data_IF_202721659598
#
_entry.id   IF_202721659598
#
_cell.length_a   1.000
_cell.length_b   1.000
_cell.length_c   1.000
_cell.angle_alpha   90.00
_cell.angle_beta   90.00
_cell.angle_gamma   90.00
#
_symmetry.space_group_name_H-M   'P 1'
#
loop_
_entity.id
_entity.type
_entity.pdbx_description
1 polymer ?
#
# COMPACT_ATOMS: atom_id res chain seq x y z
N UNK A 1 -2.63 -27.20 0.24
CA UNK A 1 -1.17 -27.28 1.01
C UNK A 1 -0.54 -26.14 -0.23
N UNK A 2 0.00 -24.73 -0.03
CA UNK A 2 0.64 -23.96 -0.83
C UNK A 2 2.03 -23.96 -1.01
N UNK A 3 2.49 -23.89 -2.32
CA UNK A 3 3.83 -23.96 -2.90
C UNK A 3 4.39 -22.79 -3.13
N UNK A 4 5.66 -23.11 -2.73
CA UNK A 4 6.64 -21.84 -3.09
C UNK A 4 7.96 -22.28 -3.71
N UNK A 5 7.89 -21.51 -5.07
CA UNK A 5 9.26 -22.09 -6.06
C UNK A 5 10.11 -20.77 -6.09
N UNK A 6 11.41 -21.20 -5.40
CA UNK A 6 12.41 -19.61 -5.59
C UNK A 6 12.99 -20.05 -3.64
N UNK A 7 13.74 -19.05 -3.49
CA UNK A 7 13.64 -18.29 -2.25
C UNK A 7 14.82 -17.34 -2.38
N UNK A 8 14.37 -16.22 -1.46
CA UNK A 8 15.31 -15.58 -0.83
C UNK A 8 14.65 -14.85 0.59
N UNK A 9 15.62 -14.04 0.86
CA UNK A 9 15.13 -13.48 2.47
C UNK A 9 13.93 -12.71 2.26
N UNK A 10 13.34 -12.15 1.67
CA UNK A 10 11.71 -12.33 1.35
C UNK A 10 10.91 -13.38 1.84
N UNK A 11 11.19 -14.31 1.79
CA UNK A 11 10.40 -15.83 2.10
C UNK A 11 10.27 -15.96 3.76
N UNK A 12 11.24 -15.59 4.65
CA UNK A 12 11.03 -15.15 5.37
C UNK A 12 9.52 -14.31 6.32
N UNK A 13 10.05 -12.99 5.91
CA UNK A 13 8.89 -11.94 6.35
C UNK A 13 7.47 -12.77 5.61
N UNK A 14 7.35 -12.88 4.88
CA UNK A 14 6.13 -13.55 4.10
C UNK A 14 5.51 -15.50 5.08
N UNK A 15 6.60 -15.66 5.62
CA UNK A 15 6.06 -17.06 6.25
C UNK A 15 5.89 -16.52 7.94
N UNK A 16 6.59 -15.46 8.07
CA UNK A 16 6.23 -14.03 9.62
C UNK A 16 4.84 -14.07 9.27
N UNK A 17 4.51 -13.85 7.89
CA UNK A 17 3.05 -13.04 7.54
C UNK A 17 1.98 -14.06 7.52
N UNK A 18 2.33 -15.06 7.03
CA UNK A 18 1.59 -16.19 7.18
C UNK A 18 1.41 -16.92 8.56
N UNK A 19 2.02 -16.65 9.07
CA UNK A 19 2.36 -17.47 11.05
C UNK A 19 1.71 -16.80 11.95
N UNK A 20 1.79 -15.20 11.43
CA UNK A 20 0.98 -14.35 11.91
C UNK A 20 -0.32 -14.49 11.79
N UNK A 21 -1.03 -14.62 10.49
CA UNK A 21 -2.46 -15.02 10.31
C UNK A 21 -2.98 -16.27 10.51
N UNK A 22 -1.80 -17.33 10.91
CA UNK A 22 -2.56 -18.62 11.06
C UNK A 22 -3.71 -18.93 12.34
N UNK A 23 -5.19 -18.35 12.40
CA UNK A 23 -6.05 -18.58 13.42
C UNK A 23 -5.88 -19.62 14.21
N UNK A 24 -6.22 -19.81 15.64
CA UNK A 24 -6.38 -20.93 16.37
C UNK A 24 -7.34 -22.08 15.42
N UNK A 25 -6.72 -23.17 15.10
CA UNK A 25 -7.71 -24.23 14.43
C UNK A 25 -7.16 -24.36 12.76
N UNK A 26 -6.43 -23.57 12.01
CA UNK A 26 -6.33 -23.68 10.90
C UNK A 26 -4.58 -23.83 10.87
N UNK A 27 -3.68 -25.14 10.56
CA UNK A 27 -2.15 -25.26 10.51
C UNK A 27 -1.80 -25.20 9.09
N UNK A 28 -1.73 -23.86 8.38
CA UNK A 28 -1.14 -23.85 7.08
C UNK A 28 -0.34 -24.35 6.92
N UNK A 29 0.15 -25.10 5.49
CA UNK A 29 1.37 -25.67 5.31
C UNK A 29 2.27 -25.66 3.81
N UNK A 30 3.23 -24.87 4.13
CA UNK A 30 3.86 -23.94 2.91
C UNK A 30 4.58 -25.41 2.34
N UNK A 31 4.74 -25.48 1.62
CA UNK A 31 6.02 -26.18 0.90
C UNK A 31 6.98 -25.19 0.01
N UNK A 32 8.57 -25.53 0.02
CA UNK A 32 9.25 -24.61 -0.78
C UNK A 32 9.72 -25.33 -1.44
N UNK A 33 9.97 -25.34 -2.92
CA UNK A 33 10.86 -25.48 -3.66
C UNK A 33 12.08 -24.59 -4.11
N UNK A 34 13.10 -24.71 -3.87
CA UNK A 34 14.00 -24.14 -3.66
C UNK A 34 15.44 -24.83 -4.23
N UNK A 35 16.75 -23.84 -4.48
CA UNK A 35 17.81 -24.23 -5.24
C UNK A 35 18.77 -24.02 -3.96
N UNK A 36 18.58 -23.33 -2.78
CA UNK A 36 19.01 -22.84 -1.31
C UNK A 36 19.18 -24.34 -0.45
N UNK A 37 20.03 -24.81 0.09
CA UNK A 37 20.04 -25.49 1.27
C UNK A 37 18.73 -25.83 2.02
N UNK A 38 17.62 -26.79 2.01
CA UNK A 38 17.32 -26.63 3.38
C UNK A 38 17.37 -26.39 4.54
N UNK A 39 18.91 -26.80 5.13
CA UNK A 39 19.24 -26.59 6.61
C UNK A 39 19.97 -24.76 6.98
N UNK A 40 19.74 -24.46 6.33
CA UNK A 40 19.87 -23.13 5.79
C UNK A 40 18.81 -22.22 5.69
N UNK A 41 17.45 -22.22 4.89
CA UNK A 41 16.22 -22.01 5.17
C UNK A 41 15.83 -22.43 6.49
N UNK A 42 15.44 -23.86 6.83
CA UNK A 42 15.06 -23.62 8.32
C UNK A 42 15.77 -23.12 9.17
N UNK A 43 17.59 -22.57 9.16
CA UNK A 43 18.53 -21.75 10.64
C UNK A 43 17.68 -20.36 10.29
N UNK A 44 17.23 -20.09 8.86
CA UNK A 44 17.11 -18.51 8.37
C UNK A 44 15.43 -18.07 9.03
N UNK A 45 14.36 -19.32 9.13
CA UNK A 45 13.37 -19.18 9.79
C UNK A 45 13.26 -18.88 11.77
N UNK A 46 14.29 -19.72 11.87
CA UNK A 46 14.37 -20.21 13.33
C UNK A 46 15.23 -18.20 13.97
N UNK A 47 16.06 -17.88 13.24
CA UNK A 47 16.58 -17.03 13.20
C UNK A 47 16.33 -15.49 13.19
N UNK A 48 15.27 -15.32 12.45
CA UNK A 48 14.25 -14.13 12.36
C UNK A 48 13.12 -14.18 12.62
N UNK A 49 12.87 -15.10 12.66
CA UNK A 49 11.04 -15.34 13.20
C UNK A 49 11.12 -16.25 14.10
N UNK A 50 11.53 -17.11 14.41
CA UNK A 50 11.78 -17.87 15.93
C UNK A 50 10.81 -19.18 15.81
N UNK A 51 10.72 -19.80 16.75
CA UNK A 51 9.64 -21.38 16.51
C UNK A 51 8.02 -21.50 16.03
N UNK A 52 7.68 -21.61 14.86
CA UNK A 52 6.55 -21.52 13.85
C UNK A 52 5.94 -22.43 15.01
N UNK A 53 4.05 -21.73 15.53
CA UNK A 53 3.56 -22.51 16.41
C UNK A 53 2.43 -22.98 15.53
N UNK A 54 1.91 -22.23 14.22
CA UNK A 54 0.86 -22.28 13.98
C UNK A 54 0.89 -23.06 12.45
N UNK A 55 2.12 -22.57 11.32
CA UNK A 55 2.51 -23.06 10.13
C UNK A 55 3.08 -24.38 10.37
N UNK A 56 3.41 -25.33 9.41
CA UNK A 56 3.92 -26.38 8.97
C UNK A 56 5.05 -25.86 7.91
N UNK A 57 6.22 -25.44 7.47
CA UNK A 57 6.64 -25.40 6.48
C UNK A 57 7.87 -26.55 6.06
N UNK A 58 7.73 -27.19 4.83
CA UNK A 58 8.60 -28.08 4.16
C UNK A 58 9.62 -27.49 3.28
N UNK A 59 10.49 -27.72 3.18
CA UNK A 59 11.90 -27.58 2.01
C UNK A 59 12.10 -28.85 1.27
N UNK A 60 11.61 -28.31 -0.12
CA UNK A 60 12.29 -29.56 -1.15
C UNK A 60 13.04 -28.95 -2.06
N UNK A 61 14.34 -29.80 -2.01
CA UNK A 61 15.39 -29.40 -3.49
C UNK A 61 14.84 -29.64 -4.41
N UNK A 62 14.97 -28.42 -5.51
CA UNK A 62 14.63 -29.14 -6.89
C UNK A 62 14.27 -27.64 -7.60
N UNK A 63 14.67 -27.40 -8.52
CA UNK A 63 14.35 -26.26 -9.98
C UNK A 63 12.54 -26.12 -10.03
N UNK A 64 12.34 -25.36 -10.30
CA UNK A 64 10.40 -25.13 -11.06
C UNK A 64 10.86 -25.56 -12.55
N UNK A 65 10.20 -27.43 -12.54
CA UNK A 65 9.56 -27.59 -13.75
C UNK A 65 8.42 -27.40 -13.85
N UNK A 66 8.18 -26.90 -14.86
CA UNK A 66 6.57 -25.89 -15.28
C UNK A 66 5.27 -27.06 -14.98
N UNK A 67 5.07 -27.64 -14.29
CA UNK A 67 3.53 -28.13 -13.67
C UNK A 67 3.05 -27.04 -13.60
N UNK A 68 1.57 -26.92 -13.64
CA UNK A 68 0.48 -26.21 -13.78
C UNK A 68 0.60 -26.02 -11.98
N UNK A 69 0.08 -24.63 -11.63
CA UNK A 69 0.13 -24.19 -10.32
C UNK A 69 0.88 -23.30 -9.63
N UNK A 70 1.69 -22.67 -10.09
CA UNK A 70 3.16 -21.93 -9.33
C UNK A 70 2.67 -20.47 -9.17
N UNK A 71 3.19 -20.01 -7.86
CA UNK A 71 3.25 -18.58 -7.72
C UNK A 71 4.94 -18.89 -7.93
N UNK A 72 5.60 -18.07 -9.19
CA UNK A 72 6.98 -18.10 -9.31
C UNK A 72 7.70 -16.81 -8.20
N UNK A 73 8.12 -17.15 -7.28
CA UNK A 73 9.53 -15.76 -6.77
C UNK A 73 10.70 -16.01 -7.31
N UNK A 74 11.19 -15.41 -8.26
CA UNK A 74 12.35 -15.58 -9.18
C UNK A 74 13.33 -14.53 -7.64
N UNK A 75 13.97 -15.65 -6.89
CA UNK A 75 15.23 -15.05 -6.49
C UNK A 75 16.48 -15.02 -7.08
N UNK A 76 16.44 -14.50 -8.01
CA UNK A 76 17.60 -14.71 -8.83
C UNK A 76 17.93 -14.39 -10.46
N UNK A 77 16.53 -13.61 -10.88
CA UNK A 77 16.12 -13.01 -11.82
C UNK A 77 17.47 -11.34 -11.62
N UNK A 78 18.40 -11.35 -12.33
CA UNK A 78 19.32 -10.23 -12.69
C UNK A 78 17.87 -9.27 -12.64
N UNK A 79 18.13 -7.91 -11.76
CA UNK A 79 17.51 -6.92 -11.52
C UNK A 79 16.55 -6.46 -12.72
N UNK A 80 15.44 -6.09 -12.75
CA UNK A 80 14.16 -5.28 -13.82
C UNK A 80 13.55 -6.32 -14.73
N UNK A 81 13.09 -7.59 -14.73
CA UNK A 81 12.10 -8.51 -14.70
C UNK A 81 11.14 -8.78 -13.70
N UNK A 82 9.75 -8.29 -14.06
CA UNK A 82 8.88 -8.24 -13.27
C UNK A 82 8.83 -9.67 -12.23
N UNK A 83 8.01 -9.39 -10.85
CA UNK A 83 7.71 -10.98 -10.30
C UNK A 83 6.57 -11.51 -11.04
N UNK A 84 6.37 -12.46 -11.66
CA UNK A 84 5.03 -13.02 -12.57
C UNK A 84 4.14 -13.29 -11.53
N UNK A 85 3.09 -13.28 -11.12
CA UNK A 85 2.53 -14.31 -11.29
C UNK A 85 2.11 -15.26 -11.71
N UNK A 86 2.19 -16.34 -11.76
CA UNK A 86 1.65 -17.43 -12.63
C UNK A 86 -0.05 -18.03 -12.07
N UNK A 87 -0.65 -17.82 -12.68
CA UNK A 87 -2.17 -19.04 -12.02
C UNK A 87 -2.21 -20.62 -12.89
N UNK A 88 -3.13 -21.00 -12.01
CA UNK A 88 -3.19 -22.45 -12.51
C UNK A 88 -3.85 -22.69 -14.01
N UNK A 89 -4.32 -21.43 -14.17
CA UNK A 89 -4.69 -21.44 -16.10
C UNK A 89 -4.09 -20.90 -16.95
N UNK A 90 -2.77 -20.58 -16.34
CA UNK A 90 -1.80 -19.79 -17.20
C UNK A 90 -1.50 -18.54 -17.30
N UNK A 91 -2.67 -18.00 -17.16
CA UNK A 91 -2.51 -16.33 -16.79
C UNK A 91 -1.21 -15.83 -15.77
N UNK A 92 -0.38 -15.26 -16.55
CA UNK A 92 0.58 -14.81 -16.12
C UNK A 92 0.51 -12.91 -15.70
N UNK A 93 0.27 -12.66 -14.67
CA UNK A 93 0.39 -11.38 -14.30
C UNK A 93 1.63 -10.46 -13.63
N UNK A 94 2.03 -9.28 -14.45
CA UNK A 94 3.06 -8.61 -14.40
C UNK A 94 2.76 -8.24 -12.97
N UNK A 95 3.20 -8.22 -11.60
CA UNK A 95 3.30 -7.99 -10.33
C UNK A 95 4.96 -7.30 -9.56
N UNK A 96 5.17 -5.87 -9.65
CA UNK A 96 6.17 -5.79 -9.48
C UNK A 96 5.72 -5.11 -7.75
N UNK A 97 6.31 -5.89 -6.55
CA UNK A 97 6.53 -5.52 -5.16
C UNK A 97 7.11 -4.53 -4.92
N UNK A 98 8.16 -4.55 -5.85
CA UNK A 98 9.00 -3.41 -5.37
C UNK A 98 8.89 -2.25 -5.81
N UNK A 99 8.47 -2.09 -7.07
CA UNK A 99 7.66 -0.47 -7.77
C UNK A 99 7.03 -0.09 -6.63
N UNK A 100 5.68 -1.00 -6.91
CA UNK A 100 4.62 -0.93 -5.93
C UNK A 100 4.68 -0.40 -3.98
N UNK A 101 5.85 -0.63 -3.93
CA UNK A 101 6.49 -0.34 -2.59
C UNK A 101 7.28 0.68 -2.42
N UNK A 102 7.93 1.46 -4.20
CA UNK A 102 8.91 2.28 -4.04
C UNK A 102 7.91 3.57 -4.19
N UNK A 103 6.39 3.60 -4.77
CA UNK A 103 5.36 4.43 -5.05
C UNK A 103 4.57 4.50 -3.88
N UNK A 104 4.34 3.57 -2.96
CA UNK A 104 4.39 3.46 -1.70
C UNK A 104 4.79 4.38 -0.59
N UNK A 105 6.12 4.01 -1.02
CA UNK A 105 7.14 5.33 0.04
C UNK A 105 6.69 6.94 -0.31
N UNK A 106 6.50 6.92 -1.81
CA UNK A 106 5.99 8.33 -2.36
C UNK A 106 4.96 8.50 -1.80
N UNK A 107 3.85 8.10 -1.48
CA UNK A 107 2.50 8.45 -0.86
C UNK A 107 2.94 8.52 0.82
N UNK A 108 3.42 7.87 1.44
CA UNK A 108 3.81 8.28 2.40
C UNK A 108 4.55 9.39 2.70
N UNK A 109 5.07 9.23 2.15
CA UNK A 109 6.06 10.44 2.20
C UNK A 109 5.33 12.55 2.51
N UNK A 110 4.13 12.05 0.95
CA UNK A 110 3.42 13.57 0.73
C UNK A 110 1.92 13.50 1.39
N UNK A 111 1.56 11.77 2.25
CA UNK A 111 -0.15 11.61 2.95
C UNK A 111 0.83 11.11 4.15
N UNK A 112 0.55 11.47 5.19
CA UNK A 112 0.04 11.38 6.96
C UNK A 112 -0.86 10.13 6.91
N UNK A 113 -0.62 9.05 7.42
CA UNK A 113 -1.01 8.01 7.84
C UNK A 113 -1.41 7.21 6.68
N UNK A 114 -1.15 7.18 5.71
CA UNK A 114 -1.12 6.76 4.07
C UNK A 114 -0.30 4.71 4.64
N UNK A 115 0.93 5.03 5.14
CA UNK A 115 1.84 3.54 5.61
C UNK A 115 0.85 3.06 6.86
N UNK A 116 0.42 3.66 7.62
CA UNK A 116 -0.44 3.15 8.60
C UNK A 116 -2.09 2.53 7.81
N UNK A 117 -2.72 2.95 7.10
CA UNK A 117 -3.41 3.09 6.27
C UNK A 117 -3.16 1.14 5.45
N UNK A 118 -2.27 1.45 4.85
CA UNK A 118 -1.46 0.13 3.91
C UNK A 118 -1.13 -1.02 5.01
N UNK A 119 -0.72 -0.55 5.82
CA UNK A 119 -0.84 -1.41 6.79
C UNK A 119 -1.75 -2.40 7.60
N UNK A 120 -2.49 -1.62 7.87
CA UNK A 120 -4.12 -2.05 8.07
C UNK A 120 -4.50 -2.99 7.15
N UNK A 121 -4.56 -2.57 6.01
CA UNK A 121 -5.58 -2.99 4.82
C UNK A 121 -4.34 -4.35 4.16
N UNK A 122 -3.27 -4.31 4.07
CA UNK A 122 -2.49 -5.80 3.71
C UNK A 122 -1.21 -6.17 5.03
N UNK A 123 -1.45 -6.66 6.02
CA UNK A 123 -1.06 -6.59 7.62
C UNK A 123 -2.12 -8.33 7.59
N UNK A 124 -1.52 -9.54 7.13
CA UNK A 124 -2.50 -10.59 7.48
C UNK A 124 -2.80 -11.03 9.00
N UNK A 125 -4.11 -11.01 9.10
CA UNK A 125 -4.82 -10.91 10.29
C UNK A 125 -4.90 -9.73 10.81
N UNK A 126 -5.61 -8.51 10.61
CA UNK A 126 -6.48 -7.35 10.41
C UNK A 126 -7.50 -7.82 9.22
N UNK A 127 -8.41 -6.43 8.87
CA UNK A 127 -9.55 -6.78 8.25
C UNK A 127 -9.22 -7.28 6.86
N UNK A 128 -9.30 -7.60 5.80
CA UNK A 128 -9.00 -8.66 4.73
C UNK A 128 -9.56 -8.64 3.48
N UNK A 129 -9.61 -8.38 2.20
CA UNK A 129 -10.23 -8.24 1.08
C UNK A 129 -10.49 -9.88 1.03
N UNK A 130 -12.08 -9.87 1.04
CA UNK A 130 -12.58 -11.68 0.24
C UNK A 130 -13.68 -10.95 -0.70
N UNK A 131 -13.74 -12.26 -1.63
CA UNK A 131 -14.69 -12.21 -2.85
C UNK A 131 -16.14 -12.93 -2.04
N UNK A 132 -17.26 -12.47 -2.30
CA UNK A 132 -18.57 -12.70 -1.46
C UNK A 132 -19.65 -12.99 -1.95
N UNK A 133 -20.12 -14.09 -2.37
CA UNK A 133 -21.31 -13.90 -3.61
C UNK A 133 -22.75 -13.50 -2.29
N UNK A 134 -23.28 -12.54 -2.62
CA UNK A 134 -24.70 -11.78 -2.13
C UNK A 134 -25.91 -11.82 -3.10
N UNK A 135 -26.80 -13.46 -3.27
CA UNK A 135 -27.40 -13.26 -3.68
C UNK A 135 -29.13 -11.95 -3.66
N UNK A 136 -29.04 -11.51 -2.70
CA UNK A 136 -29.84 -10.00 -2.07
C UNK A 136 -29.39 -9.02 -2.90
N UNK A 137 -28.16 -9.27 -3.41
CA UNK A 137 -27.47 -8.33 -4.18
C UNK A 137 -28.11 -7.89 -5.83
N UNK A 138 -28.38 -9.65 -6.53
CA UNK A 138 -29.29 -9.39 -7.74
C UNK A 138 -29.82 -8.33 -8.26
N UNK A 139 -29.59 -7.70 -9.23
CA UNK A 139 -30.12 -6.69 -9.96
C UNK A 139 -30.05 -5.23 -9.07
N UNK A 140 -29.30 -5.25 -8.05
CA UNK A 140 -29.07 -3.95 -7.33
C UNK A 140 -27.74 -3.41 -7.75
N UNK A 141 -28.00 -2.01 -7.61
CA UNK A 141 -26.43 -1.12 -7.89
C UNK A 141 -25.60 -1.44 -6.79
N UNK A 142 -24.69 -0.65 -7.46
CA UNK A 142 -23.49 -0.96 -6.95
C UNK A 142 -23.27 0.67 -5.57
N UNK A 143 -24.12 1.39 -5.75
CA UNK A 143 -24.06 2.24 -5.11
C UNK A 143 -24.88 1.93 -3.27
N UNK A 144 -25.44 0.91 -3.66
CA UNK A 144 -26.62 0.38 -3.12
C UNK A 144 -25.90 -0.33 -2.10
N UNK A 145 -24.94 -1.32 -2.89
CA UNK A 145 -24.30 -2.40 -1.43
C UNK A 145 -22.99 -1.56 -0.86
N UNK A 146 -22.63 -0.82 -1.56
CA UNK A 146 -21.62 0.39 -0.52
C UNK A 146 -22.37 0.76 0.76
N UNK A 147 -23.36 0.24 0.96
CA UNK A 147 -24.25 1.03 2.48
C UNK A 147 -25.04 -0.26 3.08
N UNK A 148 -25.02 -1.20 2.30
CA UNK A 148 -26.06 -2.41 2.79
C UNK A 148 -25.15 -3.35 4.12
N UNK A 149 -23.71 -3.26 4.01
CA UNK A 149 -23.38 -4.18 5.35
C UNK A 149 -23.14 -2.94 6.43
N UNK A 150 -23.08 -3.94 7.22
CA UNK A 150 -23.06 -2.75 8.86
C UNK A 150 -21.11 -3.07 9.10
N UNK A 151 -20.08 -4.26 8.74
CA UNK A 151 -19.28 -4.51 9.16
C UNK A 151 -17.90 -4.79 7.97
N UNK A 152 -18.76 -4.39 6.66
CA UNK A 152 -17.83 -4.61 5.35
C UNK A 152 -17.81 -3.36 4.53
N UNK A 153 -16.65 -3.05 4.07
CA UNK A 153 -16.76 -2.44 2.98
C UNK A 153 -16.81 -2.94 1.95
N UNK A 154 -17.26 -2.29 0.62
CA UNK A 154 -17.65 -3.19 -0.37
C UNK A 154 -16.91 -2.11 -1.71
N UNK A 155 -15.94 -2.94 -1.99
CA UNK A 155 -14.90 -1.79 -2.84
C UNK A 155 -15.21 -2.37 -4.35
N UNK A 156 -15.18 -3.33 -4.74
CA UNK A 156 -15.65 -4.16 -6.29
C UNK A 156 -16.66 -4.94 -6.62
N UNK A 157 -16.34 -5.68 -7.62
CA UNK A 157 -17.32 -6.44 -8.53
C UNK A 157 -16.46 -7.30 -8.99
N UNK A 158 -16.46 -9.20 -8.80
CA UNK A 158 -16.29 -10.22 -9.64
C UNK A 158 -17.09 -10.27 -10.79
N UNK A 159 -17.50 -10.24 -11.59
CA UNK A 159 -17.84 -10.66 -12.55
C UNK A 159 -17.93 -12.42 -12.77
N UNK A 160 -18.87 -12.65 -13.31
CA UNK A 160 -19.19 -14.51 -13.65
C UNK A 160 -17.90 -15.04 -14.17
N UNK A 161 -17.45 -14.57 -15.20
CA UNK A 161 -16.08 -14.54 -15.66
C UNK A 161 -14.81 -14.20 -14.99
N UNK A 162 -14.99 -14.13 -13.63
CA UNK A 162 -13.31 -13.78 -13.07
C UNK A 162 -13.09 -12.34 -12.96
N UNK A 163 -13.72 -11.56 -14.16
CA UNK A 163 -12.93 -10.47 -14.04
C UNK A 163 -13.32 -9.30 -13.06
N UNK A 164 -12.42 -9.27 -12.37
CA UNK A 164 -12.40 -7.66 -11.15
C UNK A 164 -12.81 -6.95 -11.89
N UNK A 165 -13.70 -5.33 -11.44
CA UNK A 165 -13.88 -4.03 -11.71
C UNK A 165 -13.88 -3.76 -10.18
N UNK A 166 -12.88 -2.57 -9.95
CA UNK A 166 -12.15 -2.02 -8.83
C UNK A 166 -13.28 -0.47 -8.77
N UNK A 167 -13.85 -0.25 -7.68
CA UNK A 167 -14.63 1.11 -8.06
C UNK A 167 -15.29 1.43 -8.63
N UNK A 168 -16.26 0.38 -9.46
CA UNK A 168 -17.06 0.29 -10.89
C UNK A 168 -18.16 1.92 -10.39
N UNK A 169 -18.79 2.15 -11.53
CA UNK A 169 -19.51 3.24 -12.11
C UNK A 169 -20.83 2.81 -10.60
N UNK A 170 -20.98 3.66 -9.97
CA UNK A 170 -21.65 3.46 -9.12
C UNK A 170 -23.54 2.76 -9.96
N UNK A 171 -23.58 3.25 -11.01
CA UNK A 171 -25.16 2.52 -11.55
C UNK A 171 -24.66 1.07 -12.05
N UNK A 172 -23.29 0.60 -11.54
CA UNK A 172 -23.34 -0.86 -12.55
C UNK A 172 -23.96 -1.78 -11.70
N UNK A 173 -24.57 -2.43 -12.12
CA UNK A 173 -25.58 -3.64 -11.57
C UNK A 173 -24.95 -4.90 -11.75
N UNK A 174 -25.54 -5.53 -10.68
CA UNK A 174 -25.36 -6.90 -10.02
C UNK A 174 -25.63 -7.85 -10.94
N UNK A 175 -25.38 -9.02 -11.68
CA UNK A 175 -26.10 -10.28 -12.03
C UNK A 175 -25.54 -11.47 -11.40
N UNK A 176 -25.89 -12.32 -12.18
CA UNK A 176 -25.77 -13.84 -11.62
C UNK A 176 -24.18 -14.43 -11.50
N UNK A 177 -24.35 -14.81 -10.58
CA UNK A 177 -22.75 -15.75 -10.40
C UNK A 177 -21.69 -14.20 -10.32
N UNK A 178 -22.47 -13.01 -10.12
CA UNK A 178 -21.18 -11.84 -9.63
C UNK A 178 -20.81 -12.17 -7.94
N UNK A 179 -19.84 -11.44 -7.48
CA UNK A 179 -19.32 -11.84 -6.23
C UNK A 179 -19.04 -10.21 -6.24
N UNK A 180 -19.54 -9.85 -4.79
CA UNK A 180 -18.71 -8.35 -4.25
C UNK A 180 -17.14 -8.69 -3.55
N UNK A 181 -17.08 -7.13 -3.77
CA UNK A 181 -15.14 -7.83 -3.61
C UNK A 181 -15.15 -6.69 -2.41
N UNK A 182 -15.01 -6.82 -1.28
CA UNK A 182 -15.27 -6.38 0.38
C UNK A 182 -14.12 -6.62 1.15
N UNK A 183 -14.13 -4.90 1.69
CA UNK A 183 -13.03 -5.45 3.22
C UNK A 183 -13.98 -5.68 4.16
N UNK A 184 -13.48 -7.05 5.16
CA UNK A 184 -14.28 -7.34 6.53
C UNK A 184 -12.87 -8.06 7.45
N UNK A 185 -13.54 -8.15 8.67
CA UNK A 185 -12.63 -9.24 9.53
C UNK A 185 -12.39 -10.57 9.31
N UNK A 186 -13.79 -11.04 8.68
CA UNK A 186 -13.66 -12.78 7.97
C UNK A 186 -14.64 -12.48 7.35
N UNK A 187 -15.30 -13.73 6.16
CA UNK A 187 -16.37 -13.86 5.71
C UNK A 187 -17.54 -13.70 6.36
N UNK A 188 -17.68 -14.12 7.55
CA UNK A 188 -18.63 -14.66 8.12
C UNK A 188 -19.28 -12.97 8.54
N UNK A 189 -18.59 -12.31 8.40
CA UNK A 189 -19.10 -10.72 8.82
C UNK A 189 -19.46 -9.43 7.44
N UNK A 190 -19.63 -10.03 6.45
CA UNK A 190 -20.19 -9.99 5.17
C UNK A 190 -21.96 -10.37 5.43
N UNK A 191 -22.38 -9.77 6.39
CA UNK A 191 -23.79 -10.01 6.39
C UNK A 191 -24.55 -8.77 5.58
N UNK A 192 -25.28 -9.13 4.66
CA UNK A 192 -26.17 -8.24 4.31
C UNK A 192 -27.65 -8.10 5.01
N UNK A 193 -27.45 -6.20 5.09
CA UNK A 193 -28.83 -5.99 6.20
C UNK A 193 -29.70 -5.22 4.83
N UNK A 194 -29.57 -5.10 4.07
CA UNK A 194 -30.81 -4.14 3.25
C UNK A 194 -30.22 -3.28 2.51
N UNK A 195 -30.56 -2.53 1.21
CA UNK A 195 -30.67 -1.17 1.20
C UNK A 195 -30.94 -0.33 2.41
N UNK A 196 -29.84 1.04 2.97
CA UNK A 196 -30.57 1.74 3.96
C UNK A 196 -31.50 2.97 2.49
N UNK A 197 -32.43 3.26 2.54
CA UNK A 197 -33.09 3.86 1.41
C UNK A 197 -32.90 5.42 1.95
N UNK A 198 -33.22 5.33 3.56
CA UNK A 198 -33.22 6.58 4.62
C UNK A 198 -31.97 7.35 4.34
N UNK A 199 -31.01 6.84 3.31
CA UNK A 199 -29.65 7.72 3.77
C UNK A 199 -29.52 7.80 2.17
N UNK A 200 -30.70 8.28 1.37
CA UNK A 200 -31.08 8.89 -0.46
C UNK A 200 -30.55 10.21 -0.07
N UNK A 201 -30.83 10.93 1.25
CA UNK A 201 -31.18 12.48 1.46
C UNK A 201 -29.82 13.19 1.02
N UNK A 202 -28.75 12.18 1.38
CA UNK A 202 -27.44 12.79 1.81
C UNK A 202 -27.18 13.17 0.55
N UNK A 203 -26.84 14.27 -0.53
CA UNK A 203 -25.93 14.21 -0.89
C UNK A 203 -25.16 14.92 -0.31
N UNK A 204 -23.60 14.57 -1.17
CA UNK A 204 -22.37 15.11 -0.84
C UNK A 204 -22.25 16.33 -1.13
N UNK A 205 -21.76 16.95 -0.68
CA UNK A 205 -21.21 19.04 -0.63
C UNK A 205 -20.92 18.80 -2.38
N UNK A 206 -21.66 19.63 -3.30
CA UNK A 206 -21.24 20.24 -4.60
C UNK A 206 -19.40 20.33 -4.19
N UNK A 207 -19.17 19.65 -5.09
CA UNK A 207 -17.49 19.75 -5.29
C UNK A 207 -17.52 21.83 -5.35
N UNK A 208 -16.21 22.20 -4.00
CA UNK A 208 -16.16 23.68 -4.32
C UNK A 208 -15.48 24.08 -5.62
N UNK A 209 -15.64 25.00 -6.45
CA UNK A 209 -15.08 25.36 -7.76
C UNK A 209 -13.95 26.00 -7.43
N UNK A 210 -13.62 26.12 -5.63
CA UNK A 210 -12.12 26.46 -5.33
C UNK A 210 -11.66 25.02 -5.72
N UNK A 211 -10.84 25.15 -6.53
CA UNK A 211 -9.35 24.44 -6.75
C UNK A 211 -8.70 25.21 -6.04
N UNK A 212 -8.37 24.81 -4.77
CA UNK A 212 -7.13 25.06 -3.85
C UNK A 212 -6.65 24.73 -4.91
N UNK A 213 -5.67 25.34 -5.56
CA UNK A 213 -4.82 25.72 -6.15
C UNK A 213 -3.45 25.05 -5.62
N UNK A 214 -3.27 23.37 -5.49
CA UNK A 214 -2.29 22.84 -4.72
C UNK A 214 -0.97 23.73 -4.92
N UNK A 215 -0.56 24.39 -3.50
CA UNK A 215 0.48 24.75 -3.51
C UNK A 215 1.86 24.33 -3.87
N UNK A 216 2.62 24.58 -4.62
CA UNK A 216 3.97 23.68 -5.52
C UNK A 216 4.73 23.29 -4.24
N UNK A 217 4.99 22.39 -3.85
CA UNK A 217 5.92 21.13 -3.13
C UNK A 217 7.44 21.16 -3.66
N UNK A 218 7.99 21.19 -2.28
CA UNK A 218 9.82 21.11 -2.69
C UNK A 218 10.13 19.65 -2.28
N UNK A 219 10.23 18.89 -2.71
CA UNK A 219 11.02 17.42 -2.52
C UNK A 219 12.35 17.13 -2.67
N UNK A 220 13.26 16.88 -1.41
CA UNK A 220 14.29 16.31 -1.39
C UNK A 220 14.46 14.81 -1.37
N UNK A 221 15.48 14.18 -2.47
CA UNK A 221 16.03 12.86 -2.58
C UNK A 221 17.01 13.20 -1.88
N UNK A 222 17.40 12.02 -0.85
CA UNK A 222 18.65 11.66 -0.51
C UNK A 222 19.30 10.83 -0.84
N UNK A 223 20.27 10.35 -1.45
CA UNK A 223 20.44 8.73 -1.90
C UNK A 223 19.91 8.56 -3.23
N UNK A 224 20.57 7.45 -4.05
CA UNK A 224 19.80 6.95 -4.91
C UNK A 224 20.40 5.57 -4.85
N UNK A 225 18.89 4.90 -5.38
CA UNK A 225 19.04 3.50 -5.89
C UNK A 225 18.26 2.80 -7.09
N UNK A 226 18.05 1.39 -7.75
CA UNK A 226 17.15 1.43 -8.89
C UNK A 226 15.85 1.76 -8.50
N UNK A 227 15.50 1.70 -7.30
CA UNK A 227 13.89 2.48 -7.03
C UNK A 227 13.96 4.38 -7.62
N UNK A 228 14.72 4.70 -7.19
CA UNK A 228 14.98 6.03 -7.61
C UNK A 228 14.53 6.94 -8.86
N UNK A 229 14.26 5.82 -9.91
CA UNK A 229 13.29 5.77 -11.17
C UNK A 229 11.82 5.97 -10.55
N UNK A 230 11.23 5.33 -10.19
CA UNK A 230 10.24 4.31 -9.62
C UNK A 230 9.12 5.84 -8.69
N UNK A 231 10.03 5.97 -7.77
CA UNK A 231 9.87 7.15 -6.98
C UNK A 231 9.52 8.78 -7.62
N UNK A 232 10.80 8.56 -8.68
CA UNK A 232 10.36 9.85 -9.59
C UNK A 232 9.25 10.24 -10.18
N UNK A 233 9.07 8.96 -11.06
CA UNK A 233 7.94 8.52 -11.69
C UNK A 233 6.83 9.24 -10.65
N UNK A 234 6.44 8.52 -9.89
CA UNK A 234 5.54 8.63 -9.09
C UNK A 234 5.24 10.19 -8.42
N UNK A 235 6.61 10.86 -8.09
CA UNK A 235 6.60 12.25 -7.27
C UNK A 235 5.77 12.89 -8.65
N UNK A 236 6.10 12.72 -9.81
CA UNK A 236 5.94 13.44 -11.13
C UNK A 236 4.35 13.16 -11.29
N UNK A 237 3.83 12.52 -10.63
CA UNK A 237 2.42 11.64 -11.10
C UNK A 237 1.22 12.70 -10.31
N UNK A 238 2.09 12.55 -8.89
CA UNK A 238 1.05 13.27 -7.77
C UNK A 238 1.38 14.54 -7.14
N UNK A 239 2.61 15.39 -7.60
CA UNK A 239 3.11 16.50 -7.02
C UNK A 239 2.22 17.83 -8.15
N UNK A 240 1.86 18.78 -6.71
CA UNK A 240 1.24 19.94 -7.88
C UNK A 240 2.45 20.32 -8.91
N UNK A 241 1.37 21.06 -10.09
CA UNK A 241 2.52 21.54 -11.07
C UNK A 241 3.07 23.17 -10.18
N UNK A 242 4.58 22.93 -11.01
CA UNK A 242 5.40 23.88 -10.33
C UNK A 242 6.05 23.76 -9.10
N UNK A 243 6.02 22.69 -8.87
CA UNK A 243 6.89 21.46 -7.55
C UNK A 243 8.17 21.59 -7.58
N UNK A 244 9.01 20.98 -6.85
CA UNK A 244 10.18 21.02 -7.62
C UNK A 244 10.88 19.37 -6.87
N UNK A 245 11.87 18.36 -7.68
CA UNK A 245 12.23 17.41 -7.01
C UNK A 245 13.92 18.28 -6.63
N UNK A 246 14.52 18.02 -5.77
CA UNK A 246 15.98 18.19 -5.71
C UNK A 246 16.82 16.13 -5.32
N UNK A 247 17.35 15.85 -6.28
CA UNK A 247 18.26 14.67 -6.09
C UNK A 247 19.62 14.74 -5.93
N UNK A 248 20.02 14.66 -4.33
CA UNK A 248 21.62 14.51 -3.44
C UNK A 248 21.70 13.23 -3.50
N UNK A 249 22.96 13.08 -4.39
CA UNK A 249 23.64 11.68 -4.54
C UNK A 249 24.85 11.63 -4.94
N UNK A 250 25.45 10.20 -4.03
CA UNK A 250 27.01 10.05 -4.01
C UNK A 250 27.34 9.04 -5.34
N UNK A 251 28.44 9.95 -6.66
CA UNK A 251 28.44 9.42 -7.51
C UNK A 251 29.25 7.81 -7.92
N UNK A 252 29.75 8.05 -6.60
CA UNK A 252 30.69 6.56 -6.46
C UNK A 252 29.69 5.42 -6.09
N UNK A 253 28.61 5.54 -5.53
CA UNK A 253 27.78 4.62 -5.50
C UNK A 253 26.38 4.31 -5.63
N UNK A 254 26.03 5.17 -6.83
CA UNK A 254 25.29 4.97 -7.89
C UNK A 254 25.78 5.28 -9.35
N UNK A 255 24.47 4.67 -10.90
CA UNK A 255 25.03 4.89 -11.87
C UNK A 255 23.99 6.46 -12.43
N UNK A 256 24.75 7.18 -12.34
CA UNK A 256 24.08 8.50 -12.78
C UNK A 256 23.63 8.97 -13.97
N UNK A 257 23.97 7.68 -15.14
CA UNK A 257 22.57 7.82 -16.32
C UNK A 257 21.21 7.26 -15.38
N UNK A 258 20.80 6.79 -14.50
CA UNK A 258 19.59 6.65 -14.15
C UNK A 258 18.86 7.75 -13.61
N UNK A 259 19.85 8.89 -13.16
CA UNK A 259 19.32 9.88 -12.51
C UNK A 259 18.51 10.27 -13.73
N UNK A 260 17.35 11.14 -13.84
CA UNK A 260 16.19 11.91 -14.93
C UNK A 260 17.22 13.33 -14.66
N UNK A 261 17.67 13.57 -15.71
CA UNK A 261 18.31 15.30 -16.24
C UNK A 261 17.41 16.01 -16.56
N UNK A 262 16.52 15.42 -16.65
CA UNK A 262 15.22 16.91 -17.21
C UNK A 262 13.59 16.77 -16.10
N UNK A 263 13.15 17.24 -16.14
CA UNK A 263 12.03 17.83 -15.42
C UNK A 263 10.45 17.21 -16.00
N UNK A 264 9.78 16.61 -16.07
CA UNK A 264 8.56 16.28 -16.85
C UNK A 264 7.09 17.22 -16.24
N UNK A 265 6.49 17.56 -16.43
CA UNK A 265 5.05 18.35 -16.81
C UNK A 265 5.16 19.56 -15.99
N UNK A 266 6.68 20.47 -15.76
CA UNK A 266 6.29 21.76 -15.27
C UNK A 266 6.85 21.77 -13.52
N UNK A 267 7.64 20.56 -13.81
CA UNK A 267 8.61 19.63 -12.06
C UNK A 267 9.96 19.95 -12.30
N UNK A 268 10.64 21.05 -11.74
CA UNK A 268 12.21 21.36 -11.59
C UNK A 268 12.70 19.76 -11.12
N UNK A 269 13.62 19.45 -11.93
CA UNK A 269 14.19 18.45 -11.54
C UNK A 269 16.05 19.04 -11.54
N UNK A 270 16.61 18.78 -10.33
CA UNK A 270 17.81 19.41 -10.23
C UNK A 270 18.64 18.24 -9.22
N UNK A 271 19.68 18.19 -9.78
CA UNK A 271 21.05 16.90 -8.97
C UNK A 271 22.46 17.76 -8.75
N UNK A 272 22.82 17.11 -7.59
CA UNK A 272 23.96 17.68 -6.93
C UNK A 272 23.99 18.07 -5.64
N UNK A 273 25.57 18.72 -4.84
CA UNK A 273 24.97 18.89 -3.81
C UNK A 273 24.81 20.44 -3.12
N UNK A 274 23.49 19.67 -2.08
CA UNK A 274 22.86 20.94 -1.64
C UNK A 274 23.53 22.03 -1.31
N UNK A 275 23.40 23.49 -2.01
CA UNK A 275 23.76 24.93 -1.57
C UNK A 275 22.93 25.62 -0.37
N UNK A 276 22.96 24.33 0.49
CA UNK A 276 22.48 25.59 2.09
C UNK A 276 21.10 26.67 2.70
N UNK A 277 20.21 26.47 1.39
CA UNK A 277 19.18 27.67 1.20
C UNK A 277 18.11 27.30 0.67
N UNK A 278 17.36 25.58 0.07
CA UNK A 278 16.43 25.79 0.09
C UNK A 278 15.46 25.02 0.80
N UNK A 279 14.21 25.30 0.87
CA UNK A 279 13.49 24.49 1.89
C UNK A 279 12.49 23.63 1.63
N UNK A 280 12.35 22.41 2.05
CA UNK A 280 11.97 21.31 1.52
C UNK A 280 10.22 20.87 2.08
N UNK A 281 9.58 20.59 2.16
CA UNK A 281 8.28 20.54 2.22
C UNK A 281 8.72 18.51 2.62
N UNK A 282 9.43 17.94 1.85
CA UNK A 282 9.41 16.50 2.44
C UNK A 282 10.69 15.87 2.05
N UNK A 283 11.18 15.48 2.72
CA UNK A 283 12.36 14.89 2.35
C UNK A 283 12.35 13.19 2.16
N UNK A 284 12.58 12.38 1.22
CA UNK A 284 12.76 11.11 0.94
C UNK A 284 14.18 10.73 1.10
N UNK A 285 14.89 9.52 1.73
CA UNK A 285 16.08 9.50 1.88
C UNK A 285 16.06 7.52 1.30
N UNK A 286 16.41 7.65 0.43
CA UNK A 286 16.91 6.91 -0.19
C UNK A 286 18.33 5.80 0.13
N UNK A 287 17.87 4.02 0.26
CA UNK A 287 19.50 3.50 0.99
C UNK A 287 19.94 3.14 -0.23
N UNK A 288 21.47 3.36 -0.45
CA UNK A 288 22.11 2.64 -1.41
C UNK A 288 22.26 0.92 -1.78
N UNK A 289 22.57 0.64 -2.64
CA UNK A 289 22.18 -0.76 -3.09
C UNK A 289 23.58 -1.25 -3.94
N UNK A 290 24.16 -0.62 -4.22
CA UNK A 290 25.45 -1.10 -5.03
C UNK A 290 26.58 -0.76 -4.54
N UNK A 291 27.02 -1.93 -4.20
CA UNK A 291 28.95 -1.98 -3.91
C UNK A 291 28.50 -1.59 -2.69
N UNK A 292 27.73 -1.79 -1.74
CA UNK A 292 28.00 -2.11 -0.36
C UNK A 292 26.58 -2.66 0.53
N UNK A 293 27.24 -3.43 1.35
CA UNK A 293 25.70 -4.42 2.26
C UNK A 293 25.12 -3.11 2.78
N UNK A 294 23.93 -4.03 3.13
CA UNK A 294 22.53 -3.62 4.17
C UNK A 294 22.88 -2.71 5.25
N UNK A 295 23.85 -3.37 5.75
CA UNK A 295 24.00 -2.49 7.29
C UNK A 295 24.98 -0.81 6.96
N UNK A 296 26.01 -1.52 6.13
CA UNK A 296 26.81 0.13 5.60
C UNK A 296 25.33 1.14 4.79
N UNK A 297 24.58 0.52 4.32
CA UNK A 297 23.44 1.25 2.89
C UNK A 297 22.75 2.19 4.76
N UNK A 298 22.33 1.23 5.88
CA UNK A 298 21.34 1.74 6.71
C UNK A 298 21.76 3.12 7.59
N UNK A 299 23.48 2.48 7.95
CA UNK A 299 24.32 3.72 8.63
C UNK A 299 24.26 5.02 7.77
N UNK A 300 24.92 5.30 6.37
CA UNK A 300 25.19 6.05 5.45
C UNK A 300 23.44 6.91 5.65
N UNK A 301 22.59 6.22 5.42
CA UNK A 301 21.26 6.54 5.23
C UNK A 301 20.67 7.79 6.51
N UNK A 302 21.39 7.55 8.10
CA UNK A 302 20.98 7.50 8.97
C UNK A 302 21.96 8.70 9.02
N UNK A 303 23.06 8.74 8.70
CA UNK A 303 24.49 9.62 8.90
C UNK A 303 23.56 10.93 8.06
N UNK A 304 23.17 10.87 7.09
CA UNK A 304 22.39 11.49 5.82
C UNK A 304 21.54 12.51 6.40
N UNK A 305 20.80 11.46 6.78
CA UNK A 305 18.87 11.94 7.26
C UNK A 305 19.31 12.99 8.75
N UNK A 306 20.30 12.79 9.98
CA UNK A 306 21.01 13.52 10.71
C UNK A 306 21.65 14.48 10.32
N UNK A 307 22.13 14.74 9.06
CA UNK A 307 23.06 16.02 8.69
C UNK A 307 21.85 16.70 7.97
N UNK A 308 21.11 16.21 7.28
CA UNK A 308 19.90 17.47 7.37
C UNK A 308 18.93 17.91 8.32
N UNK A 309 18.62 16.97 8.95
CA UNK A 309 17.84 17.07 9.72
C UNK A 309 18.35 18.81 10.65
N UNK A 310 19.68 18.16 11.26
CA UNK A 310 20.49 19.07 12.13
C UNK A 310 20.35 20.70 11.12
N UNK A 311 20.61 20.65 9.95
CA UNK A 311 20.58 21.89 8.87
C UNK A 311 19.21 22.47 8.53
N UNK A 312 17.94 21.82 8.96
CA UNK A 312 16.69 21.73 8.72
C UNK A 312 16.05 22.85 10.02
N UNK A 313 15.55 23.71 9.87
CA UNK A 313 14.80 24.55 11.21
C UNK A 313 13.90 24.12 12.02
N UNK A 314 13.49 24.30 12.83
CA UNK A 314 12.31 23.30 13.42
C UNK A 314 11.18 24.36 13.44
N UNK A 315 11.22 25.37 12.63
CA UNK A 315 9.80 26.20 12.75
C UNK A 315 9.91 25.66 11.00
N UNK A 316 10.60 24.86 10.25
CA UNK A 316 10.03 24.43 8.68
C UNK A 316 9.30 23.15 9.09
N UNK A 317 8.15 23.10 8.78
CA UNK A 317 7.61 21.60 8.62
C UNK A 317 8.04 20.82 7.57
N UNK A 318 9.02 19.96 7.86
CA UNK A 318 9.68 19.06 6.76
C UNK A 318 9.35 17.61 7.13
N UNK A 319 8.52 16.83 6.76
CA UNK A 319 8.62 14.89 6.51
C UNK A 319 9.64 14.43 6.35
N UNK A 320 10.17 13.69 7.11
CA UNK A 320 11.04 12.79 6.80
C UNK A 320 10.71 11.20 6.18
N UNK A 321 10.78 10.95 5.24
CA UNK A 321 10.51 9.45 5.10
C UNK A 321 11.97 8.52 4.32
N UNK A 322 12.23 7.87 5.78
CA UNK A 322 13.41 7.19 5.67
C UNK A 322 13.28 5.78 5.08
N UNK A 323 13.72 5.42 4.07
CA UNK A 323 13.86 4.10 3.70
C UNK A 323 15.21 3.13 4.37
N UNK A 324 15.07 2.37 4.93
CA UNK A 324 16.33 1.01 5.49
C UNK A 324 15.89 -0.11 5.24
N UNK A 325 16.86 -1.06 5.25
CA UNK A 325 16.69 -2.40 5.27
C UNK A 325 16.17 -3.07 6.52
N UNK A 326 16.81 -2.48 7.47
CA UNK A 326 16.03 -2.50 8.99
C UNK A 326 15.93 -1.31 9.72
N UNK A 327 14.74 -0.91 9.69
CA UNK A 327 13.98 0.17 10.51
C UNK A 327 14.20 0.06 11.68
N UNK A 328 14.87 -1.36 12.66
CA UNK A 328 14.85 -1.42 13.95
C UNK A 328 16.05 -0.89 14.53
N UNK A 329 16.93 -0.30 13.30
CA UNK A 329 18.50 0.81 13.70
C UNK A 329 18.15 2.13 14.14
N UNK A 330 16.71 2.52 13.41
CA UNK A 330 16.65 3.59 13.60
C UNK A 330 16.53 5.09 14.59
N UNK A 331 16.91 3.78 15.86
CA UNK A 331 16.59 4.17 17.28
C UNK A 331 17.67 5.40 17.70
N UNK A 332 18.62 5.97 16.63
CA UNK A 332 19.51 7.03 16.76
C UNK A 332 18.86 8.32 16.07
N UNK A 333 17.40 8.20 14.94
CA UNK A 333 17.20 9.06 14.38
C UNK A 333 15.76 9.81 15.48
N UNK A 334 16.19 11.13 15.69
CA UNK A 334 14.80 11.76 16.31
C UNK A 334 13.88 12.48 15.18
N UNK A 335 12.32 11.17 15.81
CA UNK A 335 11.81 11.14 14.64
C UNK A 335 10.62 11.89 15.15
N UNK A 336 9.83 13.11 14.29
CA UNK A 336 8.63 13.50 14.85
C UNK A 336 7.51 12.39 14.22
N UNK A 337 6.19 12.76 14.58
CA UNK A 337 5.08 12.44 14.80
C UNK A 337 5.07 12.44 12.74
N UNK A 338 5.45 13.19 12.42
CA UNK A 338 5.06 13.40 10.45
C UNK A 338 5.87 12.50 9.77
N UNK A 339 7.58 12.36 10.62
CA UNK A 339 8.66 11.14 10.09
C UNK A 339 7.88 9.81 9.71
N UNK A 340 8.35 9.26 8.89
CA UNK A 340 8.17 7.58 8.67
C UNK A 340 9.18 7.31 8.18
N UNK A 341 9.59 5.68 9.11
CA UNK A 341 10.48 4.74 8.41
C UNK A 341 9.87 3.75 7.28
N UNK A 342 10.24 3.45 6.29
CA UNK A 342 10.03 2.75 5.35
C UNK A 342 10.97 1.34 5.28
N UNK A 343 10.42 0.09 4.95
CA UNK A 343 11.42 -0.46 4.68
C UNK A 343 10.64 -1.55 3.00
N UNK A 344 11.18 -1.36 1.98
CA UNK A 344 10.83 -1.36 0.83
C UNK A 344 10.42 -3.54 0.38
N UNK A 345 11.77 -3.61 1.27
CA UNK A 345 11.70 -4.93 1.34
C UNK A 345 10.80 -6.11 2.07
N UNK A 346 10.54 -5.36 3.10
CA UNK A 346 9.46 -5.37 4.52
C UNK A 346 7.99 -5.44 3.42
N UNK A 347 7.28 -4.56 3.01
CA UNK A 347 6.25 -4.29 2.42
C UNK A 347 6.23 -5.36 0.76
N UNK A 348 6.85 -5.38 0.14
CA UNK A 348 7.10 -6.47 -0.81
C UNK A 348 6.79 -7.89 -0.39
N UNK A 349 7.19 -8.23 0.46
CA UNK A 349 6.88 -9.15 2.07
C UNK A 349 5.66 -9.57 1.99
N UNK A 350 4.64 -8.40 2.01
CA UNK A 350 3.71 -8.47 2.65
C UNK A 350 2.63 -8.85 1.72
N UNK A 351 2.90 -7.99 0.61
CA UNK A 351 1.84 -7.77 -0.62
C UNK A 351 2.65 -9.08 -1.07
N UNK A 352 3.55 -9.88 -1.24
CA UNK A 352 3.73 -11.32 -1.66
C UNK A 352 2.92 -12.35 -0.78
N UNK A 353 3.27 -12.23 0.74
CA UNK A 353 1.86 -12.99 1.43
C UNK A 353 0.45 -12.71 1.70
N UNK A 354 -0.02 -11.76 0.89
CA UNK A 354 -1.35 -11.46 0.51
C UNK A 354 -1.51 -12.13 -0.76
N UNK A 355 -0.77 -12.18 -1.23
CA UNK A 355 -0.85 -12.74 -2.82
C UNK A 355 -1.14 -14.20 -2.42
N UNK A 356 0.01 -14.66 -1.61
CA UNK A 356 0.17 -16.20 -1.36
C UNK A 356 -1.02 -16.34 -0.65
N UNK A 357 -1.83 -16.08 -0.04
CA UNK A 357 -2.74 -16.19 0.84
C UNK A 357 -3.61 -16.47 0.28
N UNK A 358 -4.50 -15.27 -1.29
CA UNK A 358 -5.39 -15.80 -2.00
C UNK A 358 -4.74 -15.39 -3.21
N UNK A 359 -4.51 -16.34 -4.24
CA UNK A 359 -3.99 -15.92 -5.60
C UNK A 359 -4.98 -14.84 -6.39
N UNK A 360 -6.48 -15.45 -5.85
CA UNK A 360 -7.75 -14.25 -7.07
C UNK A 360 -7.27 -12.84 -6.30
N UNK A 361 -6.52 -12.59 -5.56
CA UNK A 361 -6.37 -11.15 -5.20
C UNK A 361 -5.91 -10.44 -5.74
N UNK A 362 -4.51 -11.38 -7.05
CA UNK A 362 -3.29 -10.29 -7.54
C UNK A 362 -4.39 -9.34 -8.76
N UNK A 363 -5.36 -9.51 -9.29
CA UNK A 363 -5.99 -8.26 -10.38
C UNK A 363 -6.45 -7.37 -9.06
N UNK A 364 -7.17 -7.63 -7.81
CA UNK A 364 -7.52 -6.34 -7.09
C UNK A 364 -6.36 -5.49 -6.56
N UNK A 365 -5.39 -6.02 -6.21
CA UNK A 365 -3.56 -5.69 -5.62
C UNK A 365 -3.15 -5.33 -6.96
N UNK A 366 -3.27 -5.38 -8.31
CA UNK A 366 -2.58 -4.82 -9.17
C UNK A 366 -3.29 -3.92 -9.34
N UNK A 367 -4.51 -3.54 -9.49
CA UNK A 367 -5.78 -2.47 -9.80
C UNK A 367 -5.30 -1.28 -8.79
N UNK A 368 -5.51 -1.29 -7.64
CA UNK A 368 -5.33 -0.43 -6.55
C UNK A 368 -4.05 -0.08 -6.26
N UNK A 369 -3.33 -0.98 -6.52
CA UNK A 369 -1.88 -0.52 -6.67
C UNK A 369 -1.29 -0.05 -7.56
N UNK A 370 -2.02 0.31 -8.44
CA UNK A 370 -1.32 0.37 -10.00
C UNK A 370 -1.23 2.32 -10.25
N UNK A 371 -0.60 2.62 -10.74
CA UNK A 371 -0.02 3.89 -11.07
C UNK A 371 -1.30 5.07 -12.07
N UNK A 372 -2.21 3.62 -12.53
CA UNK A 372 -3.60 4.30 -13.60
C UNK A 372 -4.90 3.41 -13.14
N UNK A 373 -5.94 4.03 -13.08
CA UNK A 373 -7.27 3.88 -12.62
C UNK A 373 -7.13 3.54 -11.05
N UNK A 374 -8.07 2.86 -10.31
CA UNK A 374 -8.68 3.32 -9.34
C UNK A 374 -7.20 3.09 -8.12
N UNK A 375 -7.43 4.01 -7.42
CA UNK A 375 -6.37 4.24 -6.10
C UNK A 375 -6.80 4.57 -4.51
N UNK A 376 -6.23 4.25 -3.83
CA UNK A 376 -6.65 4.71 -2.27
C UNK A 376 -5.97 6.13 -2.13
N UNK A 377 -7.09 6.93 -2.09
CA UNK A 377 -7.03 8.28 -1.77
C UNK A 377 -7.32 8.69 -0.75
N UNK A 378 -6.80 9.67 -0.18
CA UNK A 378 -6.87 10.66 1.16
C UNK A 378 -7.73 11.77 0.85
N UNK A 379 -9.55 12.23 0.69
CA UNK A 379 -9.79 13.27 0.20
C UNK A 379 -10.39 13.82 2.34
N UNK A 380 -10.16 15.00 1.58
CA UNK A 380 -10.26 15.78 2.92
C UNK A 380 -11.92 15.87 2.97
N UNK A 381 -12.30 15.47 4.51
CA UNK A 381 -13.65 14.47 4.94
C UNK A 381 -14.89 15.81 4.65
N UNK A 382 -14.24 17.49 4.67
CA UNK A 382 -15.60 18.40 4.33
C UNK A 382 -15.62 18.37 2.62
N UNK A 383 -15.31 17.36 1.86
CA UNK A 383 -15.89 17.29 0.48
C UNK A 383 -16.84 16.57 0.60
N UNK A 384 -17.09 15.77 1.60
CA UNK A 384 -18.08 14.78 1.34
C UNK A 384 -19.68 15.23 2.96
N UNK A 385 -18.63 15.71 3.90
CA UNK A 385 -20.07 16.07 4.86
C UNK A 385 -19.80 17.32 5.68
N UNK A 386 -20.90 18.29 5.81
CA UNK A 386 -20.15 19.65 6.59
C UNK A 386 -19.29 18.91 7.71
N UNK A 387 -18.18 20.15 7.66
CA UNK A 387 -17.69 20.21 8.98
C UNK A 387 -17.72 20.50 10.43
N UNK A 388 -17.20 19.96 11.93
CA UNK A 388 -17.66 20.59 13.07
C UNK A 388 -19.17 19.89 13.37
N UNK A 389 -19.36 18.64 12.38
CA UNK A 389 -20.48 17.67 12.94
C UNK A 389 -20.25 16.32 13.29
N UNK A 390 -20.92 15.44 14.25
CA UNK A 390 -21.05 14.18 14.34
C UNK A 390 -21.78 13.75 12.93
N UNK A 391 -21.24 12.62 12.63
CA UNK A 391 -21.98 11.69 11.47
C UNK A 391 -21.86 10.31 11.54
N UNK A 392 -22.75 9.21 11.44
CA UNK A 392 -21.99 7.74 11.43
C UNK A 392 -21.59 7.81 10.40
N UNK A 393 -20.46 6.59 10.18
CA UNK A 393 -19.75 5.95 8.99
C UNK A 393 -21.02 5.66 7.53
N UNK A 394 -21.62 5.14 8.12
CA UNK A 394 -22.86 4.90 7.22
C UNK A 394 -23.41 6.20 5.91
N UNK A 395 -23.40 7.38 6.59
CA UNK A 395 -24.08 8.84 6.08
C UNK A 395 -22.53 9.01 5.49
N UNK A 396 -21.62 8.71 6.08
CA UNK A 396 -20.49 9.32 5.03
C UNK A 396 -20.24 8.94 4.18
N UNK A 397 -20.18 7.21 3.85
CA UNK A 397 -20.46 6.47 2.97
C UNK A 397 -21.55 6.76 1.85
N UNK A 398 -22.47 6.67 2.16
CA UNK A 398 -23.48 7.37 1.63
C UNK A 398 -23.23 8.76 0.40
N UNK A 399 -22.04 9.59 1.22
CA UNK A 399 -22.13 10.81 1.05
C UNK A 399 -21.11 10.42 -0.58
N UNK A 400 -20.04 9.81 -0.15
CA UNK A 400 -19.08 9.31 -1.05
C UNK A 400 -19.51 8.29 -1.98
N UNK A 401 -20.29 7.20 -1.91
CA UNK A 401 -21.25 7.12 -2.99
C UNK A 401 -21.68 7.48 -3.68
N UNK A 402 -22.24 8.85 -3.46
CA UNK A 402 -23.07 9.50 -4.31
C UNK A 402 -22.07 10.23 -5.49
N UNK A 403 -20.45 10.37 -4.89
CA UNK A 403 -19.33 11.15 -5.71
C UNK A 403 -18.82 9.99 -6.39
N UNK A 404 -19.16 8.63 -6.58
CA UNK A 404 -18.49 7.55 -7.47
C UNK A 404 -17.27 7.44 -6.48
N UNK A 405 -17.16 7.13 -5.40
CA UNK A 405 -15.92 6.88 -4.63
C UNK A 405 -16.24 5.58 -3.63
N UNK A 406 -15.56 4.78 -3.55
CA UNK A 406 -15.49 3.75 -2.15
C UNK A 406 -15.10 3.73 -0.89
N UNK A 407 -15.83 3.98 0.01
CA UNK A 407 -15.56 4.22 1.16
C UNK A 407 -14.84 3.23 2.11
N UNK A 408 -13.09 3.15 2.78
CA UNK A 408 -13.04 2.10 2.80
C UNK A 408 -12.18 2.35 4.40
N UNK A 409 -12.82 3.61 4.91
CA UNK A 409 -11.75 4.25 6.31
C UNK A 409 -11.81 5.38 6.80
N UNK A 410 -10.92 5.75 7.63
CA UNK A 410 -10.83 7.34 7.50
C UNK A 410 -9.43 7.86 8.75
N UNK A 411 -8.90 9.26 7.94
CA UNK A 411 -7.83 9.29 9.07
C UNK A 411 -8.39 10.73 9.97
N UNK A 412 -7.70 10.53 10.96
CA UNK A 412 -7.65 11.28 12.35
C UNK A 412 -6.64 12.27 12.17
N UNK A 413 -6.93 13.42 12.40
CA UNK A 413 -5.24 14.42 11.94
C UNK A 413 -5.31 14.76 13.61
N UNK A 414 -6.22 14.65 14.77
CA UNK A 414 -5.94 14.55 16.18
C UNK A 414 -6.68 13.83 17.06
N UNK A 415 -5.42 13.62 17.80
CA UNK A 415 -6.19 12.29 18.59
C UNK A 415 -5.83 11.20 18.23
N UNK A 416 -5.14 10.13 19.54
CA UNK A 416 -5.47 8.71 19.04
C UNK A 416 -4.87 7.87 17.74
N UNK A 417 -5.74 6.81 17.62
CA UNK A 417 -5.68 6.09 16.55
C UNK A 417 -6.09 6.99 14.93
N UNK A 418 -4.91 7.55 14.45
CA UNK A 418 -4.94 7.96 12.94
C UNK A 418 -5.70 7.45 12.17
N UNK A 419 -5.41 6.08 11.96
CA UNK A 419 -6.42 5.43 10.68
C UNK A 419 -6.87 3.86 11.47
N UNK A 420 -8.15 4.61 10.58
CA UNK A 420 -9.12 2.91 10.52
C UNK A 420 -9.74 2.70 9.35
N UNK A 421 -9.52 1.57 8.79
CA UNK A 421 -10.06 0.82 8.19
C UNK A 421 -11.30 -0.04 8.57
N UNK A 422 -12.14 0.13 7.52
CA UNK A 422 -13.26 -1.00 7.79
C UNK A 422 -14.49 -0.56 8.73
N UNK A 423 -14.14 0.59 9.61
CA UNK A 423 -15.26 0.65 10.45
C UNK A 423 -16.68 0.21 10.29
N UNK A 424 -17.01 0.33 11.32
CA UNK A 424 -18.54 -0.14 10.89
C UNK A 424 -19.61 0.92 10.94
N UNK A 425 -20.70 0.59 9.85
CA UNK A 425 -21.60 1.62 9.64
C UNK A 425 -21.87 2.69 10.83
N UNK A 426 -22.38 1.91 12.29
CA UNK A 426 -22.62 2.80 13.54
C UNK A 426 -22.08 2.99 14.19
N UNK A 427 -20.25 3.08 13.52
CA UNK A 427 -19.55 4.45 13.72
C UNK A 427 -19.52 5.86 14.12
N UNK A 428 -19.71 6.11 14.89
CA UNK A 428 -19.55 7.48 14.83
C UNK A 428 -18.48 8.67 14.93
N UNK A 429 -17.96 9.60 13.80
CA UNK A 429 -17.20 10.04 13.38
C UNK A 429 -17.69 11.89 14.12
N UNK A 430 -17.00 12.16 14.48
CA UNK A 430 -16.62 13.54 15.26
C UNK A 430 -15.89 14.23 13.84
N UNK A 431 -16.27 15.19 12.92
CA UNK A 431 -15.31 15.71 11.76
C UNK A 431 -14.63 17.03 12.68
N UNK A 432 -13.65 16.85 12.69
CA UNK A 432 -12.44 18.06 12.38
C UNK A 432 -11.84 18.37 11.49
N UNK A 433 -11.26 19.73 11.50
CA UNK A 433 -10.19 19.95 10.52
C UNK A 433 -8.97 19.08 10.41
N UNK A 434 -8.87 18.92 9.20
CA UNK A 434 -7.39 18.03 8.82
C UNK A 434 -7.29 16.50 8.39
N UNK A 435 -9.21 15.99 8.99
CA UNK A 435 -9.63 15.19 9.16
C UNK A 435 -9.80 14.55 7.44
N UNK A 436 -9.59 13.33 7.26
CA UNK A 436 -9.92 12.86 5.81
C UNK A 436 -10.70 11.92 5.70
N UNK A 437 -11.41 11.30 4.59
CA UNK A 437 -12.04 9.99 3.89
C UNK A 437 -11.03 9.16 3.69
N UNK A 438 -11.06 8.14 3.65
CA UNK A 438 -9.96 7.03 2.95
C UNK A 438 -10.81 6.50 1.92
N UNK A 439 -10.54 6.62 0.47
CA UNK A 439 -11.70 5.70 -0.36
C UNK A 439 -10.81 5.26 -1.21
N UNK A 440 -11.32 4.16 -2.10
CA UNK A 440 -10.99 4.11 -3.27
C UNK A 440 -11.53 4.74 -4.66
N UNK A 441 -11.13 5.78 -5.37
CA UNK A 441 -11.52 6.69 -6.01
C UNK A 441 -10.61 6.21 -7.64
N UNK A 442 -11.65 7.11 -8.98
CA UNK A 442 -11.35 6.48 -9.81
C UNK A 442 -10.62 7.84 -10.39
#
# INVERSE_FOLDING_TARGET
MKNIYGWSDRGYEAIRQIERSAKSGARPTVEIHATVASEDIYKGIKERIGELKHTRVFVKRGTPEYADDFLYLNPSAPFGESSFLAKPNGDVYPFSPDEIAARTLVHTACQPGYAEALNELFDLGSDEIFFHRVPQLLGQRYDAAISSFEKACVIGIRKADGKVLINPPITTIFHEGEEIIAISADENSIVYQGVKTQLTDIQARKKSASRNIAKPVHVLIEGWSEYGEDVVAELIRILPRASSIHIHFDPEKCDAQTIPARGVKAITITSGQTTGTKKYSHVIALAYRSDIGPNEADHRTIEAVKKIKAATPASQNTSFTVELFDPSKACTLELSENDCLFAIENFAAKLIAQIWHNPDLTPVLSMILSPAGPSISFEPIDSYVAPGRAYTFARIAAAAATRGDSPIGYFRAMDGVKVLINPSKATIFDTKPGDKLIVIAN
#
